data_IF_508758356157
#
_entry.id   IF_508758356157
#
_cell.length_a   1.000
_cell.length_b   1.000
_cell.length_c   1.000
_cell.angle_alpha   90.00
_cell.angle_beta   90.00
_cell.angle_gamma   90.00
#
_symmetry.space_group_name_H-M   'P 1'
#
loop_
_entity.id
_entity.type
_entity.pdbx_description
1 polymer ?
#
# COMPACT_ATOMS: atom_id res chain seq x y z
N UNK A 1 21.02 23.55 -20.60
CA UNK A 1 21.40 22.17 -19.89
C UNK A 1 20.76 21.84 -19.00
N UNK A 2 20.03 21.28 -18.98
CA UNK A 2 19.33 20.74 -17.89
C UNK A 2 19.79 19.51 -17.42
N UNK A 3 20.29 19.74 -16.34
CA UNK A 3 20.56 18.64 -15.35
C UNK A 3 19.15 18.06 -15.07
N UNK A 4 18.48 16.76 -15.46
CA UNK A 4 17.61 15.68 -14.54
C UNK A 4 18.05 15.58 -12.98
N UNK A 5 16.75 16.00 -12.03
CA UNK A 5 17.90 15.88 -10.89
C UNK A 5 16.96 13.95 -10.70
N UNK A 6 17.48 13.20 -10.54
CA UNK A 6 16.96 11.87 -10.57
C UNK A 6 16.13 11.81 -9.50
N UNK A 7 14.74 11.16 -9.27
CA UNK A 7 13.93 10.80 -8.52
C UNK A 7 14.70 10.08 -8.02
N UNK A 8 15.27 10.16 -6.44
CA UNK A 8 16.03 9.58 -5.90
C UNK A 8 15.36 8.81 -5.34
N UNK A 9 14.95 7.52 -5.64
CA UNK A 9 14.61 6.21 -5.56
C UNK A 9 14.85 6.18 -3.82
N UNK A 10 13.64 5.54 -3.14
CA UNK A 10 13.62 5.77 -1.56
C UNK A 10 14.60 5.30 -1.08
N UNK A 11 15.84 5.34 -0.51
CA UNK A 11 17.11 4.92 -0.18
C UNK A 11 17.18 3.37 0.28
N UNK A 12 18.31 3.19 -0.86
CA UNK A 12 18.52 1.74 -1.26
C UNK A 12 19.24 0.75 0.23
N UNK A 13 17.88 0.21 0.81
CA UNK A 13 18.22 -0.58 1.79
C UNK A 13 18.72 -2.12 1.29
N UNK A 14 20.04 -1.62 1.09
CA UNK A 14 21.31 -2.31 1.09
C UNK A 14 20.71 -3.95 0.33
N UNK A 15 20.41 -4.67 -0.56
CA UNK A 15 19.88 -5.82 -0.76
C UNK A 15 20.76 -6.83 -0.58
N UNK A 16 20.49 -7.55 0.98
CA UNK A 16 20.99 -8.63 1.41
C UNK A 16 20.47 -9.61 1.14
N UNK A 17 21.28 -10.44 0.09
CA UNK A 17 20.52 -12.04 -0.11
C UNK A 17 21.53 -12.99 0.52
N UNK A 18 20.80 -13.92 0.73
CA UNK A 18 21.62 -15.43 1.08
C UNK A 18 20.70 -16.18 0.62
N UNK A 19 21.93 -17.57 0.40
CA UNK A 19 21.58 -18.43 -0.15
C UNK A 19 20.49 -19.66 1.10
N UNK A 20 19.27 -19.81 0.67
CA UNK A 20 18.69 -21.29 1.17
C UNK A 20 18.56 -22.10 0.71
N UNK A 21 18.55 -23.21 1.58
CA UNK A 21 18.55 -24.60 0.82
C UNK A 21 16.94 -24.78 0.79
N UNK A 22 16.05 -25.74 -0.44
CA UNK A 22 14.53 -26.17 0.01
C UNK A 22 15.03 -28.05 0.28
N UNK A 23 14.24 -27.84 1.15
CA UNK A 23 13.92 -28.98 1.45
C UNK A 23 12.84 -29.88 0.64
N UNK A 24 12.94 -31.60 0.48
CA UNK A 24 11.98 -32.14 -0.26
C UNK A 24 10.48 -31.87 -0.07
N UNK A 25 9.98 -31.34 1.06
CA UNK A 25 8.34 -31.03 1.03
C UNK A 25 8.65 -29.20 1.08
N UNK A 26 9.79 -28.95 0.06
CA UNK A 26 9.60 -27.54 -0.65
C UNK A 26 9.14 -26.32 0.64
N UNK A 27 10.48 -26.64 1.47
CA UNK A 27 10.15 -25.48 3.25
C UNK A 27 11.63 -24.73 2.66
N UNK A 28 11.57 -23.87 2.79
CA UNK A 28 12.39 -23.12 3.13
C UNK A 28 12.83 -22.18 4.49
N UNK A 29 13.69 -21.85 5.22
CA UNK A 29 13.80 -21.27 6.24
C UNK A 29 14.23 -19.94 6.15
N UNK A 30 13.38 -18.90 6.57
CA UNK A 30 14.29 -17.51 6.32
C UNK A 30 14.99 -17.61 7.65
N UNK A 31 16.35 -16.48 7.39
CA UNK A 31 16.86 -16.47 8.17
C UNK A 31 16.52 -15.35 9.71
N UNK A 32 16.80 -15.68 10.52
CA UNK A 32 16.30 -14.88 11.56
C UNK A 32 16.39 -13.24 12.12
N UNK A 33 17.27 -12.76 11.32
CA UNK A 33 17.35 -11.45 11.25
C UNK A 33 16.38 -11.15 10.07
N UNK A 34 16.35 -11.60 9.21
CA UNK A 34 15.21 -10.95 7.72
C UNK A 34 13.38 -10.78 8.75
N UNK A 35 13.17 -12.31 9.35
CA UNK A 35 12.40 -12.28 9.67
C UNK A 35 12.16 -11.31 10.91
N UNK A 36 12.96 -10.87 11.65
CA UNK A 36 12.99 -9.83 12.50
C UNK A 36 12.93 -8.19 11.77
N UNK A 37 13.83 -7.99 11.02
CA UNK A 37 13.61 -6.84 10.43
C UNK A 37 11.97 -6.77 9.91
N UNK A 38 11.75 -7.96 8.79
CA UNK A 38 10.59 -7.55 7.90
C UNK A 38 9.30 -7.78 9.23
N UNK A 39 9.48 -8.06 10.63
CA UNK A 39 8.62 -8.31 11.56
C UNK A 39 7.56 -9.37 11.07
N UNK A 40 7.75 -10.65 10.76
CA UNK A 40 7.14 -11.11 10.05
C UNK A 40 6.33 -12.03 11.61
N UNK A 41 4.82 -12.62 10.37
CA UNK A 41 3.97 -13.02 11.48
C UNK A 41 4.19 -14.26 11.37
N UNK A 42 2.92 -15.59 12.24
CA UNK A 42 3.37 -17.28 11.79
C UNK A 42 2.95 -17.37 10.19
N UNK A 43 1.96 -16.08 9.65
CA UNK A 43 1.66 -16.16 8.29
C UNK A 43 2.02 -15.38 7.04
N UNK A 44 2.76 -15.85 6.32
CA UNK A 44 2.69 -14.88 5.33
C UNK A 44 2.25 -14.33 3.51
N UNK A 45 2.36 -13.35 2.99
CA UNK A 45 2.11 -13.61 1.76
C UNK A 45 3.28 -14.22 0.98
N UNK A 46 2.62 -14.92 0.42
CA UNK A 46 3.71 -15.53 -0.74
C UNK A 46 3.48 -15.35 -2.45
N UNK A 47 3.74 -14.39 -2.89
CA UNK A 47 3.26 -13.89 -4.59
C UNK A 47 4.36 -14.92 -5.74
N UNK A 48 3.74 -15.39 -6.65
CA UNK A 48 4.53 -15.75 -7.77
C UNK A 48 4.96 -14.56 -8.41
N UNK A 49 6.21 -14.12 -8.93
CA UNK A 49 6.64 -13.29 -9.66
C UNK A 49 7.35 -13.84 -10.90
N UNK A 50 7.37 -13.24 -12.09
CA UNK A 50 8.54 -13.25 -13.61
C UNK A 50 9.63 -14.28 -13.20
N UNK A 51 10.13 -13.67 -12.41
CA UNK A 51 11.43 -14.11 -11.87
C UNK A 51 12.23 -14.67 -10.27
N UNK A 52 10.59 -14.98 -10.06
CA UNK A 52 11.09 -15.41 -8.19
C UNK A 52 9.90 -15.32 -7.71
N UNK A 53 10.06 -15.68 -6.31
CA UNK A 53 8.96 -15.40 -4.99
C UNK A 53 8.78 -14.38 -4.18
N UNK A 54 7.81 -13.64 -4.00
CA UNK A 54 7.87 -12.25 -3.35
C UNK A 54 7.63 -12.81 -1.60
N UNK A 55 7.87 -12.83 -1.01
CA UNK A 55 7.22 -13.04 0.23
C UNK A 55 6.98 -11.65 0.91
N UNK A 56 5.83 -11.17 1.14
CA UNK A 56 5.68 -10.15 2.06
C UNK A 56 5.01 -10.59 3.92
N UNK A 57 4.99 -9.92 4.35
CA UNK A 57 3.78 -9.97 5.61
C UNK A 57 2.41 -10.15 4.78
N UNK A 58 2.11 -10.64 5.59
CA UNK A 58 0.55 -11.26 5.74
C UNK A 58 0.00 -9.57 6.66
N UNK A 59 -0.95 -8.49 5.69
CA UNK A 59 -0.67 -7.51 5.84
C UNK A 59 -2.31 -8.02 6.82
N UNK A 60 -2.63 -8.76 7.94
CA UNK A 60 -4.24 -8.60 7.95
C UNK A 60 -5.06 -7.08 7.88
N UNK A 61 -5.83 -6.92 6.93
CA UNK A 61 -6.65 -5.89 6.53
C UNK A 61 -7.49 -5.80 7.59
N UNK A 62 -7.83 -6.47 8.77
CA UNK A 62 -8.65 -6.07 10.32
C UNK A 62 -7.91 -5.33 10.71
N UNK A 63 -6.44 -5.07 11.17
CA UNK A 63 -6.62 -3.92 12.57
C UNK A 63 -6.06 -1.93 11.93
N UNK A 64 -6.55 -1.82 11.11
CA UNK A 64 -6.13 -0.29 10.32
C UNK A 64 -7.57 -0.35 9.88
N UNK A 65 -8.67 -0.69 10.09
CA UNK A 65 -9.89 0.00 9.26
C UNK A 65 -10.54 0.88 10.05
N UNK A 66 -10.35 0.85 11.45
CA UNK A 66 -11.17 1.87 12.46
C UNK A 66 -11.22 2.84 11.65
N UNK A 67 -10.51 3.50 11.44
CA UNK A 67 -10.25 5.03 11.08
C UNK A 67 -11.14 5.87 10.13
N UNK A 68 -11.81 4.59 9.33
CA UNK A 68 -13.14 4.60 8.46
C UNK A 68 -14.39 3.75 8.28
N UNK A 69 -14.34 2.94 9.20
CA UNK A 69 -15.79 2.30 9.73
C UNK A 69 -16.78 3.09 9.20
N UNK A 70 -16.82 3.71 10.83
CA UNK A 70 -18.05 4.59 10.89
C UNK A 70 -18.17 5.31 9.71
N UNK A 71 -17.57 5.92 9.07
CA UNK A 71 -17.45 6.19 7.52
C UNK A 71 -18.69 5.75 6.37
N UNK A 72 -17.33 4.80 5.92
CA UNK A 72 -18.40 3.27 6.03
C UNK A 72 -19.43 2.90 5.84
N UNK A 73 -20.00 2.63 7.08
CA UNK A 73 -20.55 2.04 7.75
C UNK A 73 -22.37 3.63 7.66
N UNK A 74 -21.77 4.84 7.86
CA UNK A 74 -23.01 5.86 7.59
C UNK A 74 -23.25 5.88 6.25
N UNK A 75 -22.38 5.74 5.05
CA UNK A 75 -22.65 5.66 3.67
C UNK A 75 -23.56 4.62 3.30
N UNK A 76 -23.34 3.42 4.10
CA UNK A 76 -24.24 2.19 3.54
C UNK A 76 -25.45 2.74 3.87
N UNK A 77 -25.82 2.84 5.50
CA UNK A 77 -27.08 2.98 6.05
C UNK A 77 -27.37 4.51 5.10
N UNK A 78 -26.46 5.59 4.35
CA UNK A 78 -27.52 6.78 3.54
C UNK A 78 -27.91 6.28 2.25
N UNK A 79 -27.27 5.13 1.51
CA UNK A 79 -27.77 4.45 0.46
C UNK A 79 -28.60 4.07 0.69
N UNK A 80 -29.69 3.81 1.95
CA UNK A 80 -30.92 3.00 2.34
C UNK A 80 -30.89 1.56 2.21
N UNK A 81 -29.67 1.25 2.91
CA UNK A 81 -29.68 -0.34 3.24
C UNK A 81 -30.30 -0.47 4.42
N UNK A 82 -31.93 -1.36 4.65
CA UNK A 82 -32.59 -1.66 5.56
C UNK A 82 -32.33 -3.12 6.29
N UNK A 83 -31.93 -4.45 5.86
CA UNK A 83 -31.59 -5.77 5.83
C UNK A 83 -30.37 -5.73 6.48
N UNK A 84 -29.91 -6.80 7.54
CA UNK A 84 -28.61 -6.64 8.44
C UNK A 84 -28.02 -7.80 7.49
N UNK A 85 -28.32 -8.29 7.05
CA UNK A 85 -27.28 -9.22 6.25
C UNK A 85 -26.80 -8.59 4.91
N UNK A 86 -27.49 -7.91 4.59
CA UNK A 86 -27.38 -6.77 3.71
C UNK A 86 -26.39 -5.87 3.61
N UNK A 87 -26.65 -4.92 4.59
CA UNK A 87 -25.75 -3.82 5.57
C UNK A 87 -24.47 -4.48 5.43
N UNK A 88 -24.40 -5.75 6.43
CA UNK A 88 -22.91 -6.30 6.39
C UNK A 88 -22.10 -6.88 4.65
N UNK A 89 -22.93 -7.43 4.41
CA UNK A 89 -21.88 -7.75 2.79
C UNK A 89 -21.76 -6.50 1.88
N UNK A 90 -22.29 -5.39 2.21
CA UNK A 90 -22.22 -4.16 1.15
C UNK A 90 -20.68 -3.26 2.17
N UNK A 91 -21.20 -3.53 3.19
CA UNK A 91 -19.94 -2.88 4.70
C UNK A 91 -18.57 -3.26 4.19
N UNK A 92 -18.35 -4.70 4.48
CA UNK A 92 -17.41 -5.38 4.04
C UNK A 92 -16.89 -5.17 2.89
N UNK A 93 -17.67 -5.05 1.60
CA UNK A 93 -17.67 -5.06 0.54
C UNK A 93 -16.64 -3.61 -0.05
N UNK A 94 -17.06 -2.41 0.54
CA UNK A 94 -16.33 -1.47 0.59
C UNK A 94 -15.04 -1.17 1.67
N UNK A 95 -15.31 -1.59 2.46
CA UNK A 95 -14.01 -1.67 3.28
C UNK A 95 -12.96 -2.43 1.89
N UNK A 96 -13.14 -3.41 2.37
CA UNK A 96 -12.22 -4.34 0.93
C UNK A 96 -11.90 -3.75 -0.22
N UNK A 97 -12.65 -2.13 -0.67
CA UNK A 97 -11.92 -1.71 -1.45
C UNK A 97 -11.02 -0.30 -1.08
N UNK A 98 -11.06 0.21 0.03
CA UNK A 98 -10.51 1.26 0.44
C UNK A 98 -8.93 1.40 0.11
N UNK A 99 -8.16 -0.33 0.00
CA UNK A 99 -6.86 -0.26 0.07
C UNK A 99 -6.60 0.27 -1.64
N UNK A 100 -7.43 -0.15 -2.40
CA UNK A 100 -7.14 -0.37 -3.90
C UNK A 100 -7.63 1.56 -4.33
N UNK A 101 -8.37 1.76 -3.65
CA UNK A 101 -9.13 3.38 -3.91
C UNK A 101 -7.45 4.35 -3.55
N UNK A 102 -6.93 4.41 -1.86
CA UNK A 102 -5.84 4.79 -1.59
C UNK A 102 -4.84 4.45 -2.10
N UNK A 103 -4.34 3.37 -2.95
CA UNK A 103 -3.42 2.90 -4.35
C UNK A 103 -3.37 4.22 -5.29
N UNK A 104 -5.04 4.06 -5.69
CA UNK A 104 -5.58 4.85 -6.85
C UNK A 104 -5.21 6.16 -7.18
N UNK A 105 -5.23 6.58 -5.78
CA UNK A 105 -5.59 8.17 -5.77
C UNK A 105 -4.24 8.32 -5.48
N UNK A 106 -3.00 7.66 -4.54
CA UNK A 106 -1.36 7.84 -4.81
C UNK A 106 -1.13 8.21 -6.13
N UNK A 107 -1.57 7.28 -6.79
CA UNK A 107 -1.03 6.77 -8.26
C UNK A 107 -1.39 8.45 -9.28
N UNK A 108 -2.65 9.17 -9.10
CA UNK A 108 -3.29 10.13 -9.59
C UNK A 108 -2.33 11.75 -8.95
N UNK A 109 -2.13 11.14 -7.52
CA UNK A 109 -1.54 12.24 -7.57
C UNK A 109 0.24 12.17 -8.04
N UNK A 110 0.45 11.30 -8.04
CA UNK A 110 1.77 11.14 -8.51
C UNK A 110 1.84 11.47 -10.16
N UNK A 111 1.19 11.13 -11.04
CA UNK A 111 0.94 11.41 -12.15
C UNK A 111 0.78 13.14 -12.46
N UNK A 112 -0.21 13.46 -11.73
CA UNK A 112 -0.75 15.53 -11.15
C UNK A 112 0.73 15.90 -11.38
N UNK A 113 1.48 15.72 -10.30
CA UNK A 113 2.97 16.24 -9.87
C UNK A 113 4.18 16.00 -10.60
N UNK A 114 4.00 15.06 -11.33
CA UNK A 114 5.17 14.53 -12.87
C UNK A 114 4.90 15.30 -13.84
N UNK A 115 3.10 15.46 -13.84
CA UNK A 115 3.06 16.10 -15.09
C UNK A 115 2.32 18.13 -14.96
N UNK A 116 2.83 18.60 -14.12
CA UNK A 116 2.64 20.12 -13.31
C UNK A 116 3.53 20.42 -14.17
N UNK A 117 2.66 21.63 -15.24
CA UNK A 117 3.55 22.26 -15.88
C UNK A 117 4.07 23.39 -15.40
N UNK A 118 3.54 23.55 -13.96
CA UNK A 118 3.80 25.07 -13.33
C UNK A 118 5.18 24.81 -12.88
N UNK A 119 5.98 26.03 -12.59
CA UNK A 119 7.34 25.79 -11.91
C UNK A 119 6.99 25.81 -10.18
N UNK A 120 8.43 25.71 -9.56
CA UNK A 120 8.51 25.54 -8.20
C UNK A 120 7.67 26.76 -7.49
N UNK A 121 8.09 28.01 -8.13
CA UNK A 121 7.20 29.59 -7.65
C UNK A 121 6.04 29.49 -7.84
N UNK A 122 5.61 28.91 -8.89
CA UNK A 122 3.87 29.73 -9.05
C UNK A 122 3.35 28.48 -8.22
N UNK A 123 3.82 27.50 -7.62
CA UNK A 123 3.35 26.09 -6.87
C UNK A 123 3.18 26.87 -5.35
N UNK A 124 4.48 27.50 -5.35
CA UNK A 124 4.79 27.60 -3.67
C UNK A 124 3.79 28.84 -3.56
N UNK A 125 3.67 30.05 -4.49
CA UNK A 125 2.48 30.87 -4.40
C UNK A 125 1.21 30.55 -4.14
N UNK A 126 0.68 29.32 -5.13
CA UNK A 126 -0.73 29.10 -4.99
C UNK A 126 -1.30 28.33 -4.04
N UNK A 127 0.04 27.62 -2.90
CA UNK A 127 -0.11 26.73 -2.07
C UNK A 127 -0.27 27.18 -0.54
N UNK A 128 0.79 28.27 -0.93
CA UNK A 128 1.67 28.77 0.41
C UNK A 128 0.94 30.63 0.26
N UNK A 129 0.58 31.10 -0.58
CA UNK A 129 0.29 32.59 -0.71
C UNK A 129 1.42 33.08 -0.95
N UNK A 130 1.01 34.34 -1.46
CA UNK A 130 2.17 35.53 -1.15
C UNK A 130 2.24 36.33 0.32
N UNK A 131 3.35 36.10 1.11
CA UNK A 131 3.94 37.11 2.33
C UNK A 131 4.30 38.24 1.65
#
# INVERSE_FOLDING_TARGET
MIVAKEIREPEDMRKESRIGRITSKRQLTIPKDFYEKLNLGKDVEIILEKDGLKVKRLEKIEESFDDYSDLVLKSVLEDGFTDKDEILNEFRARMNMIPFAVQKLLLEAREYAENDPRTSEELDKELFGED
#
